data_IF_352924331301
#
_entry.id   IF_352924331301
#
_cell.length_a   1.000
_cell.length_b   1.000
_cell.length_c   1.000
_cell.angle_alpha   90.00
_cell.angle_beta   90.00
_cell.angle_gamma   90.00
#
_symmetry.space_group_name_H-M   'P 1'
#
loop_
_entity.id
_entity.type
_entity.pdbx_description
1 polymer ?
#
# COMPACT_ATOMS: atom_id res chain seq x y z
N UNK A 1 14.91 4.52 7.16
CA UNK A 1 13.66 3.92 7.22
C UNK A 1 13.72 3.76 5.73
N UNK A 2 13.86 2.77 5.11
CA UNK A 2 13.99 2.30 3.46
C UNK A 2 12.22 2.09 2.84
N UNK A 3 12.55 1.68 1.48
CA UNK A 3 11.19 1.17 0.88
C UNK A 3 10.91 0.62 1.41
N UNK A 4 11.44 -0.72 1.59
CA UNK A 4 11.25 -2.43 1.74
C UNK A 4 10.90 -1.99 3.15
N UNK A 5 11.10 -1.58 4.24
CA UNK A 5 10.61 -1.48 5.36
C UNK A 5 9.21 -0.61 5.33
N UNK A 6 8.76 0.30 4.45
CA UNK A 6 7.62 1.12 4.13
C UNK A 6 6.77 0.13 3.25
N UNK A 7 6.86 -0.76 2.57
CA UNK A 7 6.02 -1.66 1.66
C UNK A 7 6.02 -2.86 2.63
N UNK A 8 7.05 -3.20 3.89
CA UNK A 8 6.59 -4.16 4.97
C UNK A 8 5.56 -3.53 5.83
N UNK A 9 5.43 -2.25 6.19
CA UNK A 9 4.91 -2.12 7.30
C UNK A 9 3.32 -1.47 6.32
N UNK A 10 3.06 -1.62 5.16
CA UNK A 10 1.87 -1.98 4.40
C UNK A 10 1.27 -3.21 4.82
N UNK A 11 -0.12 -3.00 5.79
CA UNK A 11 -0.86 -3.94 5.94
C UNK A 11 -1.97 -3.86 4.95
N UNK A 12 -1.56 -4.92 3.99
CA UNK A 12 -2.85 -5.15 2.82
C UNK A 12 -3.91 -5.98 3.20
N UNK A 13 -4.32 -6.73 4.63
CA UNK A 13 -5.56 -7.01 4.98
C UNK A 13 -6.35 -5.74 5.89
N UNK A 14 -5.37 -5.25 6.60
CA UNK A 14 -5.98 -3.85 6.96
C UNK A 14 -6.10 -2.77 6.13
N UNK A 15 -5.41 -2.71 5.12
CA UNK A 15 -6.44 -2.16 4.32
C UNK A 15 -7.67 -2.59 3.29
N UNK A 16 -7.76 -4.00 3.20
CA UNK A 16 -9.50 -4.60 2.95
C UNK A 16 -10.27 -4.08 3.43
N UNK A 17 -9.91 -4.17 4.88
CA UNK A 17 -10.80 -3.92 6.29
C UNK A 17 -11.21 -2.71 5.89
N UNK A 18 -10.59 -1.69 5.71
CA UNK A 18 -10.94 -0.20 5.62
C UNK A 18 -11.57 -0.24 4.32
N UNK A 19 -11.68 -1.13 3.10
CA UNK A 19 -12.13 -0.98 1.69
C UNK A 19 -13.54 -1.61 1.85
N UNK A 20 -13.94 -2.67 2.80
CA UNK A 20 -15.02 -3.11 3.08
C UNK A 20 -15.63 -2.11 3.60
N UNK A 21 -15.61 -1.91 5.01
CA UNK A 21 -15.93 -0.28 6.20
C UNK A 21 -16.84 0.72 4.97
N UNK A 22 -15.49 1.43 4.44
CA UNK A 22 -15.52 2.48 3.60
C UNK A 22 -16.52 1.98 2.75
N UNK A 23 -17.58 2.54 1.75
CA UNK A 23 -18.53 2.27 0.73
C UNK A 23 -17.66 1.94 -0.26
N UNK A 24 -16.19 1.33 -0.70
CA UNK A 24 -15.97 1.22 -1.57
C UNK A 24 -15.42 -0.23 -2.02
N UNK A 25 -16.72 -1.12 -1.51
CA UNK A 25 -16.60 -2.67 -1.93
C UNK A 25 -16.56 -3.11 -3.01
N UNK A 26 -16.79 -2.22 -3.68
CA UNK A 26 -16.06 -2.75 -5.21
C UNK A 26 -14.98 -2.69 -5.53
N UNK A 27 -13.94 -2.12 -4.72
CA UNK A 27 -12.63 -2.16 -4.86
C UNK A 27 -12.43 -2.82 -4.04
N UNK A 28 -12.73 -3.12 -2.81
CA UNK A 28 -12.77 -4.41 -2.19
C UNK A 28 -13.07 -5.89 -2.42
N UNK A 29 -13.33 -5.98 -3.29
CA UNK A 29 -13.37 -7.58 -4.12
C UNK A 29 -12.63 -7.60 -5.10
N UNK A 30 -12.34 -6.27 -6.40
CA UNK A 30 -11.10 -5.97 -7.49
C UNK A 30 -9.83 -6.53 -6.44
N UNK A 31 -9.47 -5.99 -5.03
CA UNK A 31 -8.32 -6.03 -4.73
C UNK A 31 -8.06 -7.44 -4.13
N UNK A 32 -9.51 -8.23 -3.29
CA UNK A 32 -9.39 -9.22 -2.86
C UNK A 32 -9.19 -10.50 -3.69
N UNK A 33 -9.45 -10.49 -4.93
CA UNK A 33 -9.61 -11.33 -5.80
C UNK A 33 -7.80 -11.03 -6.68
N UNK A 34 -7.07 -10.46 -6.40
CA UNK A 34 -5.71 -10.54 -6.84
C UNK A 34 -4.79 -11.50 -6.39
N UNK A 35 -3.99 -12.26 -7.27
CA UNK A 35 -2.99 -13.22 -6.29
C UNK A 35 -2.36 -12.62 -5.06
N UNK A 36 -1.72 -13.30 -4.33
CA UNK A 36 -0.82 -13.29 -3.39
C UNK A 36 0.09 -12.26 -3.43
N UNK A 37 1.15 -12.87 -4.96
CA UNK A 37 2.15 -11.99 -5.62
C UNK A 37 1.80 -10.61 -5.98
N UNK A 38 0.30 -10.53 -6.83
CA UNK A 38 -0.19 -9.48 -7.33
C UNK A 38 -0.57 -8.07 -5.79
N UNK A 39 -0.59 -8.33 -4.87
CA UNK A 39 -0.93 -8.16 -3.72
C UNK A 39 0.42 -7.20 -2.77
N UNK A 40 1.62 -7.90 -3.24
CA UNK A 40 2.61 -7.97 -2.74
C UNK A 40 2.94 -6.79 -3.75
N UNK A 41 3.27 -6.63 -4.85
CA UNK A 41 2.85 -5.69 -5.97
C UNK A 41 2.54 -4.48 -5.64
N UNK A 42 1.29 -4.95 -5.51
CA UNK A 42 0.56 -3.34 -4.85
C UNK A 42 1.35 -2.97 -4.02
N UNK A 43 1.45 -3.43 -2.82
CA UNK A 43 1.97 -2.58 -1.52
C UNK A 43 3.69 -2.20 -2.10
N UNK A 44 3.99 -2.27 -2.57
CA UNK A 44 5.77 -1.80 -3.34
C UNK A 44 5.36 -1.02 -3.75
N UNK A 45 4.54 -0.77 -4.65
CA UNK A 45 3.67 0.59 -5.73
C UNK A 45 3.43 1.73 -4.95
N UNK A 46 2.38 1.11 -3.60
CA UNK A 46 1.77 1.85 -2.98
C UNK A 46 3.16 2.69 -2.00
N UNK A 47 3.75 1.70 -1.69
CA UNK A 47 4.89 2.15 -0.56
C UNK A 47 6.14 3.13 -1.53
N UNK A 48 6.69 2.51 -2.85
CA UNK A 48 7.11 4.17 -3.93
C UNK A 48 6.38 5.50 -3.98
N UNK A 49 4.93 5.32 -4.21
CA UNK A 49 3.96 6.47 -4.39
C UNK A 49 4.06 7.39 -3.01
N UNK A 50 3.98 6.60 -1.71
CA UNK A 50 4.44 7.64 -0.46
C UNK A 50 5.78 7.78 -0.38
N UNK A 51 6.71 7.21 -0.79
CA UNK A 51 7.80 7.35 -0.52
C UNK A 51 8.27 8.68 -1.09
N UNK A 52 7.78 8.90 -2.50
CA UNK A 52 7.79 10.12 -3.74
C UNK A 52 7.14 11.28 -2.92
N UNK A 53 5.65 10.81 -2.45
CA UNK A 53 5.12 12.41 -1.46
C UNK A 53 5.49 12.76 -0.78
N UNK A 54 6.40 12.17 -0.13
CA UNK A 54 7.21 12.38 1.34
C UNK A 54 8.18 12.83 0.96
N UNK A 55 9.07 12.63 0.20
CA UNK A 55 10.15 13.24 -0.04
C UNK A 55 10.12 14.70 -1.34
N UNK A 56 8.86 14.76 -1.88
CA UNK A 56 8.44 16.11 -2.34
C UNK A 56 7.84 16.84 -1.03
N UNK A 57 7.48 16.80 -0.10
CA UNK A 57 7.41 16.89 1.02
C UNK A 57 8.86 17.77 1.92
N UNK A 58 9.51 17.36 1.81
CA UNK A 58 11.04 16.80 2.47
C UNK A 58 11.11 16.15 3.18
N UNK A 59 10.21 15.44 3.21
CA UNK A 59 10.75 13.92 4.58
C UNK A 59 11.39 13.59 3.62
N UNK A 60 12.74 12.91 4.17
CA UNK A 60 13.67 11.85 3.49
C UNK A 60 12.99 10.63 4.42
N UNK A 61 13.14 9.49 3.53
CA UNK A 61 13.04 8.19 4.14
C UNK A 61 14.61 7.44 3.27
N UNK A 62 15.84 7.44 4.55
CA UNK A 62 16.40 6.88 4.35
C UNK A 62 16.97 5.71 3.06
N UNK A 63 17.44 5.73 1.87
CA UNK A 63 17.15 4.53 1.02
C UNK A 63 17.98 3.34 1.72
#
# INVERSE_FOLDING_TARGET
MNHTDVAKAIDIHHFLDRLEESSSIQNYYRINHLTPQQRELLAERMAESLVSELESMGLHIDS
#
